data_IF_590791843678
#
_entry.id   IF_590791843678
#
_cell.length_a   1.000
_cell.length_b   1.000
_cell.length_c   1.000
_cell.angle_alpha   90.00
_cell.angle_beta   90.00
_cell.angle_gamma   90.00
#
_symmetry.space_group_name_H-M   'P 1'
#
loop_
_entity.id
_entity.type
_entity.pdbx_description
1 polymer ?
#
# COMPACT_ATOMS: atom_id res chain seq x y z
N UNK A 1 24.08 -6.98 21.11
CA UNK A 1 22.99 -8.06 20.91
C UNK A 1 22.22 -8.46 19.90
N UNK A 2 21.93 -8.99 19.22
CA UNK A 2 20.72 -9.04 17.78
C UNK A 2 19.53 -8.16 18.77
N UNK A 3 19.10 -7.59 17.40
CA UNK A 3 17.50 -6.81 18.02
C UNK A 3 16.71 -7.59 17.45
N UNK A 4 15.93 -8.72 18.00
CA UNK A 4 14.82 -9.07 18.01
C UNK A 4 13.30 -8.44 17.43
N UNK A 5 12.67 -8.31 16.40
CA UNK A 5 11.61 -7.91 15.85
C UNK A 5 10.35 -8.05 15.50
N UNK A 6 9.42 -8.07 16.42
CA UNK A 6 7.84 -9.31 16.12
C UNK A 6 7.59 -9.07 15.20
N UNK A 7 7.20 -9.74 13.98
CA UNK A 7 6.40 -9.59 12.96
C UNK A 7 5.36 -10.55 13.19
N UNK A 8 4.03 -9.38 12.90
CA UNK A 8 2.97 -10.42 12.94
C UNK A 8 2.74 -10.88 10.84
N UNK A 9 2.59 -12.15 11.00
CA UNK A 9 2.04 -12.44 9.24
C UNK A 9 0.94 -12.78 9.32
N UNK A 10 0.28 -11.85 8.32
CA UNK A 10 -0.89 -12.18 7.72
C UNK A 10 -1.43 -12.77 6.24
N UNK A 11 -0.65 -13.80 6.31
CA UNK A 11 -1.22 -14.20 4.80
C UNK A 11 -2.37 -13.94 3.93
N UNK A 12 -3.14 -14.10 4.93
CA UNK A 12 -4.75 -14.00 3.55
C UNK A 12 -5.24 -15.08 3.29
N UNK A 13 -6.30 -14.55 2.38
CA UNK A 13 -6.60 -15.21 1.20
C UNK A 13 -6.02 -15.69 -0.25
N UNK A 14 -6.59 -16.30 -0.64
CA UNK A 14 -6.55 -16.56 -2.39
C UNK A 14 -4.71 -16.93 -2.62
N UNK A 15 -4.10 -16.10 -3.64
CA UNK A 15 -2.73 -15.61 -3.89
C UNK A 15 -1.80 -15.31 -2.34
N UNK A 16 -2.92 -14.62 -1.63
CA UNK A 16 -1.95 -14.44 -0.20
C UNK A 16 -0.86 -15.14 -0.02
N UNK A 17 -1.04 -16.52 0.47
CA UNK A 17 -0.56 -17.76 1.26
C UNK A 17 1.09 -17.53 0.35
N UNK A 18 0.87 -17.69 -1.14
CA UNK A 18 1.94 -18.22 -1.78
C UNK A 18 2.78 -17.33 -2.34
N UNK A 19 2.42 -15.76 -1.60
CA UNK A 19 3.24 -14.71 -2.18
C UNK A 19 4.23 -14.35 -0.83
N UNK A 20 3.21 -14.63 0.32
CA UNK A 20 4.12 -14.24 1.55
C UNK A 20 5.00 -15.39 1.71
N UNK A 21 5.08 -16.12 1.73
CA UNK A 21 5.93 -17.62 1.87
C UNK A 21 7.09 -17.01 0.96
N UNK A 22 7.02 -16.20 -0.37
CA UNK A 22 8.30 -15.92 -1.16
C UNK A 22 8.58 -14.28 -0.39
N UNK A 23 8.11 -13.70 0.07
CA UNK A 23 8.27 -12.75 0.99
C UNK A 23 9.13 -12.86 2.32
N UNK A 24 8.68 -14.27 2.98
CA UNK A 24 9.46 -14.52 4.53
C UNK A 24 10.63 -14.73 3.62
N UNK A 25 10.46 -15.56 2.97
CA UNK A 25 12.42 -16.07 1.85
C UNK A 25 13.28 -15.07 1.92
N UNK A 26 12.43 -14.10 1.02
CA UNK A 26 13.43 -12.63 1.19
C UNK A 26 13.57 -12.60 2.28
N UNK A 27 13.27 -12.06 2.95
CA UNK A 27 13.20 -11.31 4.57
C UNK A 27 14.20 -12.14 4.98
N UNK A 28 14.01 -13.38 5.13
CA UNK A 28 14.87 -14.57 5.94
C UNK A 28 16.26 -14.07 5.09
N UNK A 29 16.09 -14.02 3.68
CA UNK A 29 18.02 -14.25 3.36
C UNK A 29 18.44 -12.80 2.98
N UNK A 30 17.74 -11.70 3.45
CA UNK A 30 18.07 -10.30 3.24
C UNK A 30 18.93 -10.41 4.58
N UNK A 31 18.68 -10.43 5.79
CA UNK A 31 18.73 -10.56 7.26
C UNK A 31 19.34 -11.43 7.88
N UNK A 32 19.79 -12.89 7.36
CA UNK A 32 20.75 -14.22 7.52
C UNK A 32 22.19 -13.15 8.38
N UNK A 33 22.73 -12.61 8.37
CA UNK A 33 24.02 -12.07 8.51
C UNK A 33 23.75 -10.51 8.74
N UNK A 34 23.00 -10.21 9.07
CA UNK A 34 22.20 -8.97 10.04
C UNK A 34 22.40 -9.25 11.19
N UNK A 35 22.65 -8.26 12.54
CA UNK A 35 22.16 -8.06 13.78
C UNK A 35 20.48 -8.09 13.89
N UNK A 36 19.45 -8.12 13.42
CA UNK A 36 18.48 -8.30 13.30
C UNK A 36 17.78 -9.39 13.13
N UNK A 37 16.58 -10.34 13.62
CA UNK A 37 16.01 -11.27 13.76
C UNK A 37 14.87 -10.71 13.69
N UNK A 38 13.80 -11.60 12.89
CA UNK A 38 12.53 -11.78 13.45
C UNK A 38 11.68 -12.89 13.90
N UNK A 39 10.77 -12.81 14.53
CA UNK A 39 10.13 -13.38 15.65
C UNK A 39 8.84 -13.55 15.01
N UNK A 40 8.24 -14.28 13.97
CA UNK A 40 6.84 -13.84 13.24
C UNK A 40 5.99 -14.60 13.73
N UNK A 41 4.90 -14.11 14.26
CA UNK A 41 3.57 -14.79 14.71
C UNK A 41 2.57 -14.92 13.36
N UNK A 42 1.89 -16.07 12.96
CA UNK A 42 0.66 -16.30 11.86
C UNK A 42 -0.47 -15.64 12.72
N UNK A 43 -0.91 -15.23 11.81
CA UNK A 43 -2.94 -14.89 12.37
C UNK A 43 -3.59 -15.03 11.21
N UNK A 44 -4.06 -16.21 11.06
CA UNK A 44 -5.20 -16.63 10.43
C UNK A 44 -6.59 -15.64 10.68
N UNK A 45 -6.44 -14.34 9.46
CA UNK A 45 -7.24 -13.50 8.93
C UNK A 45 -7.72 -13.78 7.56
N UNK A 46 -8.95 -13.39 7.45
CA UNK A 46 -9.20 -13.58 5.88
C UNK A 46 -10.94 -13.94 5.81
N UNK A 47 -11.30 -13.99 4.43
CA UNK A 47 -12.47 -14.73 4.09
C UNK A 47 -12.44 -16.00 4.79
N UNK A 48 -11.40 -17.15 4.92
CA UNK A 48 -11.17 -18.47 5.16
C UNK A 48 -11.39 -18.17 6.92
N UNK A 49 -11.25 -17.82 7.54
CA UNK A 49 -11.27 -17.09 8.66
C UNK A 49 -13.07 -16.80 9.35
N UNK A 50 -13.31 -16.27 8.51
CA UNK A 50 -14.86 -15.75 8.39
C UNK A 50 -15.53 -17.37 8.13
N UNK A 51 -15.52 -17.99 6.96
CA UNK A 51 -16.17 -19.11 6.84
C UNK A 51 -16.18 -20.26 7.91
N UNK A 52 -14.90 -20.02 8.77
CA UNK A 52 -14.80 -21.17 9.66
C UNK A 52 -15.33 -20.56 11.50
N UNK A 53 -15.20 -19.41 11.51
CA UNK A 53 -15.79 -19.08 12.69
C UNK A 53 -16.54 -17.95 12.20
N UNK A 54 -17.02 -17.27 11.61
CA UNK A 54 -18.22 -16.35 11.90
C UNK A 54 -17.44 -14.85 11.66
N UNK A 55 -15.98 -14.84 12.59
CA UNK A 55 -15.52 -13.69 13.14
C UNK A 55 -13.95 -13.04 11.91
N UNK A 56 -14.67 -11.80 11.56
CA UNK A 56 -13.61 -11.36 10.84
C UNK A 56 -12.33 -10.65 10.94
N UNK A 57 -12.34 -9.85 12.54
CA UNK A 57 -11.26 -9.46 13.60
C UNK A 57 -11.69 -9.02 14.55
N UNK A 58 -11.13 -9.73 15.44
CA UNK A 58 -11.96 -9.77 17.11
C UNK A 58 -11.24 -9.04 17.68
N UNK A 59 -11.62 -8.55 18.68
CA UNK A 59 -10.59 -7.43 19.74
C UNK A 59 -9.79 -7.62 20.38
N UNK A 60 -9.50 -9.03 20.38
CA UNK A 60 -8.32 -10.02 20.71
C UNK A 60 -7.16 -10.05 19.58
N UNK A 61 -7.71 -10.63 18.81
CA UNK A 61 -6.57 -10.24 17.33
C UNK A 61 -6.17 -9.17 17.38
N UNK A 62 -6.88 -7.83 17.17
CA UNK A 62 -5.83 -6.39 17.45
C UNK A 62 -5.35 -6.35 18.10
N UNK A 63 -5.60 -6.60 20.01
CA UNK A 63 -5.12 -6.38 20.71
C UNK A 63 -3.44 -6.68 20.38
N UNK A 64 -3.60 -7.92 19.82
CA UNK A 64 -2.47 -9.16 19.75
C UNK A 64 -1.46 -8.88 18.51
N UNK A 65 -1.90 -8.06 17.73
CA UNK A 65 -1.22 -7.55 16.23
C UNK A 65 -0.91 -6.17 16.80
N UNK A 66 -1.21 -5.50 17.77
CA UNK A 66 -1.00 -4.35 17.90
C UNK A 66 0.41 -3.89 19.52
N UNK A 67 0.47 -5.37 19.64
CA UNK A 67 1.76 -6.40 20.32
C UNK A 67 2.86 -6.10 19.61
N UNK A 68 2.83 -6.32 17.86
CA UNK A 68 4.21 -6.29 17.84
C UNK A 68 4.59 -5.35 16.87
N UNK A 69 5.93 -5.39 16.34
CA UNK A 69 6.62 -3.89 15.70
C UNK A 69 6.12 -3.74 14.59
N UNK A 70 5.69 -4.97 13.76
CA UNK A 70 5.11 -4.77 12.18
C UNK A 70 4.64 -5.61 11.92
N UNK A 71 3.48 -5.63 10.68
CA UNK A 71 2.72 -6.36 10.27
C UNK A 71 3.18 -6.18 8.88
N UNK A 72 3.63 -8.07 8.15
CA UNK A 72 3.61 -8.08 6.78
C UNK A 72 1.85 -9.03 6.24
N UNK A 73 1.21 -8.21 5.13
CA UNK A 73 -0.24 -8.98 4.75
C UNK A 73 0.20 -9.02 3.66
N UNK A 74 -0.49 -10.17 3.23
CA UNK A 74 -0.44 -11.08 2.14
C UNK A 74 -1.78 -10.33 0.98
N UNK A 75 -2.81 -10.73 0.96
CA UNK A 75 -4.45 -10.36 0.90
C UNK A 75 -5.40 -10.93 1.24
N UNK A 76 -6.33 -10.31 1.14
CA UNK A 76 -7.72 -10.67 1.87
C UNK A 76 -9.17 -10.41 0.89
N UNK A 77 -9.94 -11.07 1.05
CA UNK A 77 -10.65 -10.42 0.09
C UNK A 77 -11.37 -12.17 -0.79
N UNK A 78 -12.27 -12.73 -0.38
CA UNK A 78 -12.80 -14.26 -0.46
C UNK A 78 -13.17 -14.16 -1.92
N UNK A 79 -13.41 -14.98 -2.56
CA UNK A 79 -14.13 -15.36 -4.14
C UNK A 79 -15.50 -13.81 -4.17
N UNK A 80 -15.33 -13.34 -5.14
CA UNK A 80 -16.12 -12.60 -5.80
C UNK A 80 -17.74 -12.93 -5.64
N UNK A 81 -18.55 -12.34 -5.29
CA UNK A 81 -19.86 -12.67 -5.21
C UNK A 81 -20.14 -13.66 -4.74
N UNK A 82 -19.98 -14.49 -3.49
CA UNK A 82 -19.42 -15.90 -3.11
C UNK A 82 -20.84 -15.69 -1.78
N UNK A 83 -22.17 -16.12 -1.72
CA UNK A 83 -23.31 -15.69 -1.18
C UNK A 83 -22.54 -16.15 0.47
N UNK A 84 -22.00 -17.08 0.85
CA UNK A 84 -21.43 -17.44 1.86
C UNK A 84 -20.79 -15.75 2.68
N UNK A 85 -20.01 -14.94 2.10
CA UNK A 85 -19.44 -13.63 2.24
C UNK A 85 -20.37 -12.51 2.15
N UNK A 86 -21.56 -12.84 2.22
CA UNK A 86 -22.53 -11.66 1.83
C UNK A 86 -22.61 -10.68 2.72
N UNK A 87 -21.88 -11.24 4.61
CA UNK A 87 -22.44 -10.63 5.66
C UNK A 87 -20.80 -9.78 6.37
N UNK A 88 -19.41 -11.10 5.84
CA UNK A 88 -18.63 -10.85 5.63
C UNK A 88 -17.59 -9.47 5.74
N UNK A 89 -18.22 -8.71 4.80
CA UNK A 89 -17.46 -7.14 4.53
C UNK A 89 -16.13 -7.16 5.24
N UNK A 90 -15.48 -8.06 4.28
CA UNK A 90 -13.99 -7.77 4.98
C UNK A 90 -13.01 -6.64 4.35
N UNK A 91 -13.34 -6.31 3.61
CA UNK A 91 -12.35 -5.12 3.41
C UNK A 91 -12.55 -4.16 4.73
N UNK A 92 -13.58 -3.44 5.05
CA UNK A 92 -14.40 -2.75 6.45
C UNK A 92 -14.15 -3.39 7.21
N UNK A 93 -14.12 -4.70 7.47
CA UNK A 93 -14.28 -5.18 9.18
C UNK A 93 -12.69 -5.97 9.21
N UNK A 94 -12.09 -6.24 8.53
CA UNK A 94 -10.81 -6.31 8.70
C UNK A 94 -9.56 -5.17 8.37
N UNK A 95 -9.71 -4.76 6.86
CA UNK A 95 -8.68 -3.56 6.21
C UNK A 95 -8.62 -2.30 6.68
N UNK A 96 -9.61 -2.10 6.98
CA UNK A 96 -10.00 -0.37 7.20
C UNK A 96 -10.24 -0.11 8.41
N UNK A 97 -10.69 -1.53 9.07
CA UNK A 97 -10.66 -1.72 10.73
C UNK A 97 -8.94 -1.64 11.56
N UNK A 98 -8.25 -2.18 10.66
CA UNK A 98 -6.80 -2.07 10.82
C UNK A 98 -6.57 -1.30 10.68
N UNK A 99 -6.25 -0.47 9.84
CA UNK A 99 -5.77 0.69 9.21
C UNK A 99 -6.40 2.26 10.11
N UNK A 100 -7.37 2.32 10.22
CA UNK A 100 -7.81 3.31 11.22
C UNK A 100 -7.76 3.02 12.64
N UNK A 101 -8.29 1.86 13.51
CA UNK A 101 -7.60 1.27 14.73
C UNK A 101 -5.97 1.58 15.03
N UNK A 102 -4.84 1.50 14.38
CA UNK A 102 -3.76 1.09 14.47
C UNK A 102 -3.42 2.34 13.86
N UNK A 103 -4.17 3.59 13.62
CA UNK A 103 -3.71 4.79 12.72
C UNK A 103 -2.80 4.95 11.96
N UNK A 104 -2.86 3.67 11.04
CA UNK A 104 -1.98 3.69 9.93
C UNK A 104 -2.55 4.98 8.51
N UNK A 105 -2.26 6.23 9.22
CA UNK A 105 -2.80 7.49 8.39
C UNK A 105 -2.06 7.91 6.92
N UNK A 106 -0.98 7.40 7.14
CA UNK A 106 0.01 7.47 5.84
C UNK A 106 -0.41 6.15 4.92
N UNK A 107 -0.92 6.02 4.04
CA UNK A 107 -0.60 4.98 2.83
C UNK A 107 0.44 4.98 1.91
N UNK A 108 1.62 5.02 1.89
CA UNK A 108 2.77 4.87 1.12
C UNK A 108 2.85 3.77 -0.56
N UNK A 109 2.49 4.43 -1.77
CA UNK A 109 2.30 3.46 -2.55
C UNK A 109 3.58 3.71 -3.94
N UNK A 110 5.02 4.15 -3.40
CA UNK A 110 5.79 3.69 -4.33
C UNK A 110 5.39 2.97 -6.36
N UNK A 111 5.94 3.71 -7.14
CA UNK A 111 5.30 3.27 -8.42
C UNK A 111 7.00 3.82 -9.33
N UNK A 112 7.12 2.59 -9.58
CA UNK A 112 8.48 2.72 -10.38
C UNK A 112 8.39 1.50 -12.01
N UNK A 113 8.78 2.56 -12.79
CA UNK A 113 8.72 1.76 -13.98
C UNK A 113 10.19 0.85 -14.39
N UNK A 114 10.31 -0.10 -13.86
CA UNK A 114 11.83 -0.84 -14.53
C UNK A 114 12.47 -1.03 -15.63
N UNK A 115 13.47 -0.96 -15.79
CA UNK A 115 13.94 -0.24 -17.62
C UNK A 115 13.72 -1.52 -18.53
N UNK A 116 13.10 -2.35 -17.89
CA UNK A 116 13.16 -3.99 -18.22
C UNK A 116 11.81 -4.63 -18.96
N UNK A 117 10.80 -3.70 -17.62
CA UNK A 117 9.45 -4.01 -17.98
C UNK A 117 8.56 -3.40 -18.57
N UNK A 118 7.98 -3.47 -19.55
CA UNK A 118 6.88 -3.03 -20.49
C UNK A 118 6.13 -3.11 -19.40
N UNK A 119 5.85 -1.27 -20.13
CA UNK A 119 4.36 -0.95 -19.40
C UNK A 119 2.98 -0.77 -20.75
N UNK A 120 1.90 -0.53 -20.39
CA UNK A 120 0.80 0.09 -21.09
C UNK A 120 1.34 1.10 -22.08
N UNK A 121 1.86 2.03 -21.69
CA UNK A 121 2.26 3.29 -22.15
C UNK A 121 3.30 2.95 -23.42
N UNK A 122 3.61 3.69 -24.65
CA UNK A 122 4.53 3.65 -25.64
C UNK A 122 6.08 4.58 -25.59
N UNK A 123 5.81 5.69 -24.75
CA UNK A 123 7.03 6.33 -24.64
C UNK A 123 7.06 7.36 -22.59
N UNK A 124 6.60 6.09 -21.83
CA UNK A 124 6.72 6.76 -20.76
C UNK A 124 7.68 7.52 -19.95
N UNK A 125 8.99 7.66 -20.73
CA UNK A 125 9.68 8.36 -19.82
C UNK A 125 10.33 7.78 -18.82
N UNK A 126 10.98 8.42 -17.80
CA UNK A 126 11.64 7.46 -16.55
C UNK A 126 10.50 7.77 -15.35
N UNK A 127 9.79 6.65 -14.98
CA UNK A 127 8.79 7.04 -14.12
C UNK A 127 9.09 6.08 -12.68
N UNK A 128 8.93 7.63 -11.93
CA UNK A 128 9.34 6.26 -10.51
C UNK A 128 9.24 7.89 -9.31
N UNK A 129 7.93 7.76 -9.03
CA UNK A 129 7.00 8.35 -8.08
C UNK A 129 6.78 8.05 -6.81
N UNK A 130 6.14 8.74 -5.56
CA UNK A 130 5.38 7.98 -4.40
C UNK A 130 4.24 8.56 -4.40
N UNK A 131 2.74 7.91 -4.13
CA UNK A 131 1.78 8.35 -3.84
C UNK A 131 2.02 8.06 -2.23
N UNK A 132 1.36 9.28 -1.47
CA UNK A 132 1.31 9.02 -0.08
C UNK A 132 -0.35 9.73 0.33
N UNK A 133 -1.27 8.66 0.23
CA UNK A 133 -2.46 8.70 0.22
C UNK A 133 -2.96 8.82 1.65
N UNK A 134 -3.69 9.60 2.26
CA UNK A 134 -4.46 9.64 3.44
C UNK A 134 -5.14 8.42 3.78
N UNK A 135 -5.30 8.21 4.79
CA UNK A 135 -5.81 6.30 4.92
C UNK A 135 -6.70 6.27 6.05
N UNK A 136 -7.03 7.15 7.29
CA UNK A 136 -7.78 7.55 8.32
C UNK A 136 -8.34 8.19 8.18
N UNK A 137 -9.20 9.02 7.33
CA UNK A 137 -9.96 10.07 7.18
C UNK A 137 -10.66 10.25 5.86
N UNK A 138 -11.39 11.14 5.21
CA UNK A 138 -12.11 11.68 3.57
C UNK A 138 -13.28 11.22 3.79
N UNK A 139 -13.49 10.16 2.20
CA UNK A 139 -14.53 9.96 2.04
C UNK A 139 -14.60 8.06 2.09
N UNK A 140 -13.80 7.80 2.94
CA UNK A 140 -13.94 5.80 3.14
C UNK A 140 -14.37 6.05 5.00
N UNK A 141 -14.51 6.67 5.80
CA UNK A 141 -14.83 6.69 6.94
C UNK A 141 -16.25 6.04 7.54
N UNK A 142 -17.08 6.10 6.32
CA UNK A 142 -18.04 5.16 6.32
C UNK A 142 -19.41 6.21 6.91
N UNK A 143 -19.03 7.48 7.21
CA UNK A 143 -20.18 8.54 7.17
C UNK A 143 -21.15 8.44 6.48
N UNK A 144 -22.11 8.54 6.86
CA UNK A 144 -23.40 7.83 6.13
C UNK A 144 -24.43 7.16 6.60
N UNK A 145 -25.40 7.16 5.52
CA UNK A 145 -26.72 6.38 6.04
C UNK A 145 -27.47 6.38 4.67
N UNK A 146 -28.71 5.51 5.08
CA UNK A 146 -30.13 4.94 4.00
C UNK A 146 -31.18 5.35 4.09
N UNK A 147 -31.56 6.38 3.49
CA UNK A 147 -33.27 6.78 4.11
C UNK A 147 -34.72 5.74 3.23
N UNK A 148 -35.39 5.44 3.66
CA UNK A 148 -36.53 4.42 2.67
C UNK A 148 -35.82 3.61 2.09
N UNK A 149 -35.18 2.80 2.36
CA UNK A 149 -34.33 1.85 1.48
C UNK A 149 -35.30 0.81 0.66
N UNK A 150 -35.49 0.75 -0.49
CA UNK A 150 -35.61 -0.18 -1.23
C UNK A 150 -37.65 0.41 -1.95
N UNK A 151 -37.43 1.81 -1.75
CA UNK A 151 -38.19 2.65 -2.65
C UNK A 151 -37.73 3.37 -3.28
N UNK A 152 -38.74 4.10 -4.59
CA UNK A 152 -38.63 5.54 -5.32
C UNK A 152 -38.09 6.41 -4.79
N UNK A 153 -37.83 6.92 -3.58
CA UNK A 153 -37.65 7.87 -2.82
C UNK A 153 -36.60 7.43 -1.84
N UNK A 154 -35.70 6.34 -2.37
CA UNK A 154 -34.58 6.03 -1.50
C UNK A 154 -33.42 7.14 -1.82
N UNK A 155 -32.77 7.39 -0.89
CA UNK A 155 -31.46 8.01 -0.50
C UNK A 155 -30.50 7.52 0.29
N UNK A 156 -29.61 7.32 -0.43
CA UNK A 156 -28.24 6.95 -0.09
C UNK A 156 -26.84 8.29 0.09
N UNK A 157 -26.52 8.79 1.17
CA UNK A 157 -25.50 9.70 1.58
C UNK A 157 -24.34 9.33 1.80
N UNK A 158 -22.98 9.90 1.71
CA UNK A 158 -22.18 9.38 1.86
C UNK A 158 -20.88 10.54 2.01
N UNK A 159 -20.52 10.65 3.37
CA UNK A 159 -19.70 12.12 3.75
C UNK A 159 -18.62 11.89 3.90
N UNK A 160 -17.82 12.41 2.74
CA UNK A 160 -16.22 12.97 3.26
C UNK A 160 -15.77 13.76 4.44
N UNK A 161 -15.35 13.22 5.40
CA UNK A 161 -14.96 14.00 6.72
C UNK A 161 -13.84 14.20 6.76
N UNK A 162 -12.85 15.54 6.63
CA UNK A 162 -11.90 15.83 6.52
C UNK A 162 -11.28 16.85 7.43
N UNK A 163 -9.94 16.31 8.20
CA UNK A 163 -9.80 17.42 9.39
C UNK A 163 -8.90 18.04 9.27
N UNK A 164 -8.40 19.33 10.06
CA UNK A 164 -6.98 19.92 10.23
C UNK A 164 -5.91 19.08 10.34
N UNK A 165 -6.56 18.06 11.26
CA UNK A 165 -5.22 17.21 12.57
C UNK A 165 -4.92 15.98 10.73
N UNK A 166 -6.16 15.66 10.52
CA UNK A 166 -5.83 14.08 9.52
C UNK A 166 -4.30 14.86 8.13
N UNK A 167 -4.94 15.57 7.50
CA UNK A 167 -4.15 16.92 6.60
C UNK A 167 -2.88 16.97 6.99
N UNK A 168 -2.84 17.73 8.02
CA UNK A 168 -1.44 18.16 8.30
C UNK A 168 -0.43 17.31 8.37
N UNK A 169 -0.82 16.10 9.28
CA UNK A 169 0.26 15.07 9.41
C UNK A 169 0.74 14.61 8.07
N UNK A 170 -0.24 14.23 7.20
CA UNK A 170 0.28 13.36 5.81
C UNK A 170 1.03 14.05 4.90
N UNK A 171 0.41 15.31 4.92
CA UNK A 171 1.01 16.37 4.39
C UNK A 171 2.57 16.46 4.55
N UNK A 172 2.45 16.81 6.05
CA UNK A 172 4.07 17.33 6.34
C UNK A 172 4.91 15.72 6.30
N UNK A 173 4.63 14.47 5.99
CA UNK A 173 5.41 13.13 5.81
C UNK A 173 5.23 13.21 4.36
N UNK A 174 4.54 13.65 3.87
CA UNK A 174 4.65 13.62 2.37
C UNK A 174 5.79 14.57 1.60
N UNK A 175 6.12 16.16 2.31
CA UNK A 175 7.30 17.02 2.24
C UNK A 175 8.46 16.48 2.93
N UNK A 176 8.52 15.41 4.00
CA UNK A 176 9.60 15.07 4.50
C UNK A 176 10.32 13.62 3.46
N UNK A 177 9.37 13.09 2.52
CA UNK A 177 9.90 12.20 1.42
C UNK A 177 9.95 12.94 0.55
N UNK A 178 9.83 13.98 0.03
CA UNK A 178 9.90 14.82 -0.97
C UNK A 178 11.37 15.47 -0.96
N UNK A 179 11.64 16.00 0.21
CA UNK A 179 12.97 16.08 0.78
C UNK A 179 13.90 15.35 0.81
N UNK A 180 13.57 14.10 0.51
CA UNK A 180 14.89 12.55 0.51
C UNK A 180 15.17 12.94 -0.72
N UNK A 181 13.95 12.78 -1.32
CA UNK A 181 13.73 12.58 -2.83
C UNK A 181 14.37 13.41 -4.22
N UNK A 182 13.44 14.17 -5.01
CA UNK A 182 13.73 15.25 -6.11
C UNK A 182 13.01 16.21 -5.87
N UNK A 183 12.63 16.73 -4.57
CA UNK A 183 12.76 18.09 -4.03
C UNK A 183 11.31 18.33 -4.47
N UNK A 184 9.99 17.50 -4.86
CA UNK A 184 9.16 17.79 -5.19
C UNK A 184 7.73 17.42 -4.93
N UNK A 185 6.72 17.93 -4.42
CA UNK A 185 5.99 17.34 -4.10
C UNK A 185 4.29 17.84 -4.94
N UNK A 186 3.18 17.40 -5.03
CA UNK A 186 2.07 17.67 -6.27
C UNK A 186 0.77 17.33 -5.33
N UNK A 187 0.23 18.35 -4.65
CA UNK A 187 -0.65 18.02 -3.98
C UNK A 187 -2.37 17.88 -5.16
N UNK A 188 -2.67 16.13 -5.42
CA UNK A 188 -3.73 16.01 -6.17
C UNK A 188 -5.04 16.46 -5.05
N UNK A 189 -6.24 17.17 -5.46
CA UNK A 189 -7.73 17.21 -5.09
C UNK A 189 -8.31 17.91 -6.32
N UNK A 190 -9.68 17.70 -5.51
CA UNK A 190 -10.72 18.68 -6.67
C UNK A 190 -11.13 19.79 -6.13
N UNK A 191 -10.29 21.19 -5.29
CA UNK A 191 -10.91 22.12 -4.83
C UNK A 191 -11.38 23.35 -5.26
N UNK A 192 -11.73 23.45 -6.83
CA UNK A 192 -12.95 23.86 -7.39
C UNK A 192 -14.27 23.72 -7.25
N UNK A 193 -14.51 22.42 -6.88
CA UNK A 193 -16.09 21.80 -6.76
C UNK A 193 -16.30 21.10 -5.35
N UNK A 194 -15.09 20.74 -4.76
CA UNK A 194 -14.93 20.02 -3.38
C UNK A 194 -14.45 21.09 -2.65
N UNK A 195 -14.99 22.12 -2.71
CA UNK A 195 -15.18 23.81 -1.83
C UNK A 195 -14.80 23.65 -0.11
N UNK A 196 -15.47 23.30 0.32
CA UNK A 196 -14.81 22.48 1.79
C UNK A 196 -13.57 21.98 2.06
N UNK A 197 -13.54 20.98 1.92
CA UNK A 197 -12.21 19.57 1.98
C UNK A 197 -11.49 20.31 1.15
N UNK A 198 -11.30 20.38 -0.32
CA UNK A 198 -10.10 21.20 -0.67
C UNK A 198 -9.85 22.49 -0.60
N UNK A 199 -10.56 23.13 -0.26
CA UNK A 199 -10.26 24.83 0.86
C UNK A 199 -9.24 24.01 1.88
N UNK A 200 -8.99 23.08 2.74
CA UNK A 200 -8.67 22.75 3.66
C UNK A 200 -7.18 22.59 3.31
N UNK A 201 -7.38 21.30 2.53
CA UNK A 201 -6.12 20.57 1.54
C UNK A 201 -5.73 21.88 1.03
N UNK A 202 -5.75 22.37 0.59
CA UNK A 202 -5.11 23.10 -0.16
C UNK A 202 -4.31 24.31 0.71
N UNK A 203 -5.27 24.72 1.61
CA UNK A 203 -4.84 25.76 2.70
C UNK A 203 -3.21 25.39 3.75
N UNK A 204 -3.85 24.34 4.08
CA UNK A 204 -2.45 23.20 5.11
C UNK A 204 -1.26 22.89 3.86
N UNK A 205 -1.51 22.80 3.11
CA UNK A 205 -0.19 22.25 1.80
C UNK A 205 0.38 23.68 1.84
N UNK A 206 -0.30 24.88 1.68
CA UNK A 206 0.35 25.94 1.20
C UNK A 206 1.45 26.51 2.71
N UNK A 207 0.38 26.39 3.78
CA UNK A 207 1.43 26.84 5.14
C UNK A 207 2.32 25.91 5.01
N UNK A 208 2.42 24.73 5.14
CA UNK A 208 3.86 23.96 5.40
C UNK A 208 5.11 24.05 3.76
N UNK A 209 4.38 24.65 2.60
CA UNK A 209 5.00 24.62 2.09
C UNK A 209 5.84 26.29 2.53
N UNK A 210 5.24 27.12 3.01
CA UNK A 210 6.00 28.60 3.42
C UNK A 210 6.93 28.10 4.05
N UNK A 211 6.91 26.94 5.39
CA UNK A 211 7.54 26.47 6.52
C UNK A 211 9.04 25.82 5.26
N UNK A 212 8.81 25.34 4.18
CA UNK A 212 9.55 23.75 3.48
C UNK A 212 10.02 24.44 2.44
N UNK A 213 10.98 25.36 1.74
CA UNK A 213 11.13 26.28 0.86
C UNK A 213 11.86 25.19 -0.41
N UNK A 214 12.76 23.95 0.43
CA UNK A 214 13.48 23.07 -0.08
C UNK A 214 12.51 22.64 -0.94
N UNK A 215 11.37 22.21 -1.06
CA UNK A 215 10.73 21.20 -1.94
C UNK A 215 9.34 22.42 -3.20
N UNK A 216 9.77 22.09 -4.02
CA UNK A 216 9.02 22.10 -4.87
C UNK A 216 7.39 21.89 -5.15
N UNK A 217 6.26 22.99 -4.78
CA UNK A 217 5.04 22.69 -4.66
C UNK A 217 4.46 23.09 -5.91
N UNK A 218 3.63 21.80 -6.35
CA UNK A 218 2.65 22.01 -7.41
C UNK A 218 1.22 21.36 -7.21
N UNK A 219 0.21 21.79 -7.81
CA UNK A 219 -1.29 21.38 -7.07
C UNK A 219 -1.89 20.93 -8.97
N UNK A 220 -2.81 20.04 -9.17
CA UNK A 220 -3.36 18.84 -9.67
C UNK A 220 -4.43 18.87 -9.27
N UNK A 221 -5.73 19.07 -10.06
CA UNK A 221 -7.28 18.25 -10.08
C UNK A 221 -7.02 17.18 -10.41
N UNK A 222 -7.69 16.26 -9.76
CA UNK A 222 -7.40 14.66 -10.22
C UNK A 222 -7.66 14.58 -11.27
N UNK A 223 -8.54 14.93 -12.12
CA UNK A 223 -9.08 14.62 -13.49
C UNK A 223 -7.84 14.89 -14.54
N UNK A 224 -6.99 16.04 -14.24
CA UNK A 224 -5.83 16.29 -14.61
C UNK A 224 -5.13 15.41 -13.71
N UNK A 225 -4.68 14.72 -12.83
CA UNK A 225 -3.61 14.11 -12.56
C UNK A 225 -3.54 12.58 -13.03
N UNK A 226 -4.61 12.33 -13.02
CA UNK A 226 -5.44 10.91 -14.17
C UNK A 226 -4.94 11.09 -15.83
N UNK A 227 -4.86 12.31 -16.43
CA UNK A 227 -4.38 12.38 -17.66
C UNK A 227 -2.95 12.50 -17.93
N UNK A 228 -2.04 12.97 -17.14
CA UNK A 228 -0.74 13.14 -16.59
C UNK A 228 -0.20 11.91 -16.21
N UNK A 229 -0.95 11.44 -15.59
CA UNK A 229 -0.04 9.54 -15.40
C UNK A 229 0.24 8.79 -16.50
N UNK A 230 -1.08 9.12 -17.74
CA UNK A 230 -1.01 8.48 -18.58
C UNK A 230 -0.06 9.12 -19.88
N UNK A 231 -0.04 10.75 -19.76
CA UNK A 231 0.52 11.19 -20.82
C UNK A 231 2.04 11.73 -20.34
N UNK A 232 2.21 11.92 -19.51
CA UNK A 232 3.47 12.22 -18.50
C UNK A 232 3.58 12.21 -17.22
N UNK A 233 3.83 10.68 -16.92
CA UNK A 233 4.04 10.03 -15.74
C UNK A 233 5.80 10.51 -15.07
N UNK A 234 6.75 10.95 -15.56
CA UNK A 234 7.85 11.36 -15.52
C UNK A 234 8.17 12.85 -14.73
N UNK A 235 6.69 13.30 -14.86
CA UNK A 235 6.29 14.74 -14.23
C UNK A 235 5.82 14.60 -12.71
N UNK A 236 5.79 13.24 -12.16
CA UNK A 236 5.75 13.28 -10.57
C UNK A 236 6.85 12.76 -10.06
N UNK A 237 6.59 13.60 -9.04
CA UNK A 237 7.89 12.52 -7.88
C UNK A 237 7.29 12.15 -6.21
N UNK A 238 6.89 12.87 -5.57
CA UNK A 238 5.97 12.85 -4.54
C UNK A 238 4.49 12.99 -5.11
N UNK A 239 3.05 12.67 -4.74
CA UNK A 239 1.93 13.14 -4.87
C UNK A 239 1.15 12.96 -3.46
N UNK A 240 1.30 14.04 -2.58
CA UNK A 240 -0.01 13.72 -1.77
C UNK A 240 -1.41 13.75 -1.93
N UNK A 241 -2.51 13.22 -1.58
CA UNK A 241 -3.60 13.07 -1.96
C UNK A 241 -4.77 12.45 -0.68
N UNK A 242 -5.84 12.60 -0.41
CA UNK A 242 -7.02 12.31 0.33
C UNK A 242 -6.97 10.79 -0.09
N UNK A 243 -8.14 10.41 1.02
CA UNK A 243 -8.01 8.42 0.83
C UNK A 243 -8.76 8.16 -0.84
N UNK A 244 -10.03 8.82 -0.97
CA UNK A 244 -10.49 8.51 -2.39
C UNK A 244 -9.16 8.38 -3.64
N UNK A 245 -8.83 9.38 -3.81
CA UNK A 245 -7.86 10.18 -4.48
C UNK A 245 -6.96 9.31 -4.87
N UNK A 246 -6.51 9.17 -3.81
CA UNK A 246 -5.30 7.90 -3.47
C UNK A 246 -5.52 6.71 -4.06
N UNK A 247 -6.67 6.18 -3.75
CA UNK A 247 -7.11 4.62 -4.08
C UNK A 247 -7.27 4.71 -5.52
N UNK A 248 -7.53 5.83 -6.66
CA UNK A 248 -7.64 5.51 -7.96
C UNK A 248 -6.49 5.77 -8.22
N UNK A 249 -5.74 6.92 -7.93
CA UNK A 249 -3.95 7.25 -8.43
C UNK A 249 -3.53 5.84 -8.33
N UNK A 250 -3.34 5.44 -7.04
CA UNK A 250 -2.51 4.25 -6.73
C UNK A 250 -2.81 2.95 -7.42
N UNK A 251 -3.98 2.85 -7.92
CA UNK A 251 -4.00 1.72 -8.77
C UNK A 251 -3.52 2.17 -10.31
N UNK A 252 -4.04 2.91 -10.99
CA UNK A 252 -3.39 4.02 -12.34
C UNK A 252 -2.25 3.92 -11.90
N UNK A 253 -1.30 4.31 -10.80
CA UNK A 253 0.25 4.07 -11.00
C UNK A 253 0.64 2.65 -11.14
N UNK A 254 -0.08 1.48 -10.40
CA UNK A 254 0.72 0.05 -10.58
C UNK A 254 0.29 -0.07 -11.98
N UNK A 255 -0.95 0.38 -13.00
CA UNK A 255 -1.20 -0.29 -14.23
C UNK A 255 0.28 0.70 -15.26
N UNK A 256 0.45 1.38 -15.05
CA UNK A 256 1.21 2.13 -15.88
C UNK A 256 2.61 1.75 -15.53
N UNK A 257 3.08 0.84 -14.48
CA UNK A 257 4.72 0.76 -14.21
C UNK A 257 4.86 -0.78 -14.11
N UNK A 258 3.97 -1.14 -15.27
CA UNK A 258 4.15 -2.75 -15.50
C UNK A 258 3.27 -3.70 -14.95
N UNK A 259 2.13 -3.35 -14.06
CA UNK A 259 0.83 -3.94 -13.33
C UNK A 259 0.98 -3.83 -12.08
N UNK A 260 -0.23 -4.19 -11.27
CA UNK A 260 -0.35 -4.07 -10.06
C UNK A 260 0.42 -5.20 -9.13
N UNK A 261 0.60 -6.41 -9.77
CA UNK A 261 1.77 -7.57 -9.58
C UNK A 261 3.01 -7.06 -8.79
N UNK A 262 3.47 -5.79 -9.49
CA UNK A 262 4.86 -5.10 -8.96
C UNK A 262 4.79 -4.16 -7.92
N UNK A 263 3.34 -3.94 -7.60
CA UNK A 263 3.33 -2.67 -6.45
C UNK A 263 3.42 -2.88 -5.39
N UNK A 264 3.78 -2.62 -4.44
CA UNK A 264 4.11 -2.62 -3.01
C UNK A 264 3.53 -1.51 -2.57
N UNK A 265 3.23 -1.61 -0.81
CA UNK A 265 2.38 -0.80 0.18
C UNK A 265 2.99 -0.67 1.44
N UNK A 266 2.98 0.24 1.99
CA UNK A 266 2.91 0.64 3.09
C UNK A 266 1.98 1.29 4.03
N UNK A 267 1.18 0.60 4.91
CA UNK A 267 0.35 1.70 5.76
C UNK A 267 1.11 1.71 6.94
N UNK A 268 1.29 3.07 7.32
CA UNK A 268 2.27 3.01 8.63
C UNK A 268 1.72 4.03 9.48
N UNK A 269 1.88 3.85 10.66
CA UNK A 269 2.01 4.90 11.91
C UNK A 269 3.30 5.32 11.98
N UNK A 270 3.53 6.31 11.60
CA UNK A 270 5.20 7.40 11.29
C UNK A 270 5.21 7.42 12.65
N UNK A 271 4.22 7.89 13.34
CA UNK A 271 4.70 7.82 15.58
C UNK A 271 5.23 6.86 15.85
N UNK A 272 5.12 5.40 15.56
CA UNK A 272 5.64 4.14 15.91
C UNK A 272 4.52 3.92 17.09
N UNK A 273 3.95 4.48 17.30
CA UNK A 273 2.59 4.34 18.74
C UNK A 273 1.93 2.64 18.37
N UNK A 274 1.64 2.16 16.67
CA UNK A 274 0.85 1.51 16.59
C UNK A 274 2.37 0.46 15.31
N UNK A 275 2.34 -0.92 14.77
CA UNK A 275 2.79 -1.31 14.17
C UNK A 275 2.46 -0.48 13.04
N UNK A 276 3.14 -0.56 11.83
CA UNK A 276 3.25 -0.23 10.64
C UNK A 276 2.49 -1.64 9.69
N UNK A 277 1.73 -1.51 8.33
CA UNK A 277 1.34 -2.66 7.82
C UNK A 277 2.33 -2.58 6.69
N UNK A 278 2.60 -3.73 5.92
CA UNK A 278 3.12 -3.88 4.38
C UNK A 278 2.55 -4.95 4.18
N UNK A 279 1.95 -4.51 2.80
CA UNK A 279 1.42 -5.46 1.55
C UNK A 279 1.68 -5.04 0.10
N UNK A 280 1.60 -6.20 -0.79
CA UNK A 280 1.36 -5.97 -1.96
C UNK A 280 -0.27 -5.49 -2.52
N UNK A 281 0.14 -4.39 -3.28
CA UNK A 281 -0.83 -3.73 -3.53
C UNK A 281 -2.41 -4.66 -4.12
N UNK A 282 -2.18 -5.60 -4.86
CA UNK A 282 -2.88 -6.86 -5.83
C UNK A 282 -3.70 -7.12 -4.30
N UNK A 283 -5.35 -7.23 -4.81
CA UNK A 283 -6.45 -8.55 -4.42
C UNK A 283 -5.52 -9.60 -3.90
N UNK A 284 -6.92 -10.57 -3.74
CA UNK A 284 -6.45 -12.10 -3.38
C UNK A 284 -6.63 -12.76 -4.73
N UNK A 285 -7.14 -12.55 -5.96
CA UNK A 285 -6.94 -13.36 -7.36
C UNK A 285 -7.10 -14.76 -7.30
N UNK A 286 -8.46 -14.49 -6.55
CA UNK A 286 -8.89 -15.68 -6.67
C UNK A 286 -8.95 -17.19 -8.00
N UNK A 287 -8.89 -16.47 -8.89
CA UNK A 287 -8.57 -17.24 -10.15
C UNK A 287 -7.52 -17.83 -10.32
N UNK A 288 -6.58 -17.20 -9.66
CA UNK A 288 -5.28 -17.88 -10.21
C UNK A 288 -4.78 -18.97 -8.40
N UNK A 289 -5.70 -19.14 -7.32
CA UNK A 289 -5.28 -19.14 -6.21
C UNK A 289 -4.55 -20.60 -6.24
N UNK A 290 -3.62 -20.65 -5.71
CA UNK A 290 -2.72 -22.42 -5.59
C UNK A 290 -2.41 -22.56 -6.93
N UNK A 291 -2.40 -21.58 -7.90
CA UNK A 291 -1.94 -22.64 -9.25
C UNK A 291 -0.31 -22.10 -9.32
N UNK A 292 0.37 -21.56 -8.49
CA UNK A 292 1.43 -20.92 -8.78
C UNK A 292 2.08 -19.58 -9.88
N UNK A 293 0.97 -19.37 -10.17
CA UNK A 293 1.00 -18.21 -11.28
C UNK A 293 0.73 -16.61 -10.53
N UNK A 294 0.90 -16.29 -9.33
CA UNK A 294 0.83 -15.38 -9.12
C UNK A 294 2.04 -14.67 -8.83
N UNK A 295 2.97 -13.56 -9.39
CA UNK A 295 4.38 -12.90 -9.04
C UNK A 295 4.60 -12.56 -7.78
N UNK A 296 5.40 -12.70 -6.81
CA UNK A 296 5.44 -12.40 -5.15
C UNK A 296 6.42 -11.72 -5.56
N UNK A 297 6.68 -10.72 -6.39
CA UNK A 297 7.66 -9.38 -6.77
C UNK A 297 7.21 -8.33 -5.92
N UNK A 298 5.62 -8.00 -5.76
CA UNK A 298 4.91 -7.34 -4.92
C UNK A 298 4.91 -7.33 -3.07
N UNK A 299 4.75 -8.82 -3.32
CA UNK A 299 4.82 -8.91 -1.32
C UNK A 299 6.42 -8.90 -1.20
N UNK A 300 7.21 -9.20 -1.83
CA UNK A 300 8.89 -9.16 -1.27
C UNK A 300 9.15 -7.80 -1.32
N UNK A 301 8.38 -6.73 -2.64
CA UNK A 301 8.49 -5.51 -2.61
C UNK A 301 8.00 -4.55 -1.05
N UNK A 302 7.22 -4.91 -0.97
CA UNK A 302 6.82 -4.64 0.75
C UNK A 302 7.71 -5.02 1.95
N UNK A 303 8.56 -5.89 1.79
CA UNK A 303 9.52 -6.38 2.59
C UNK A 303 10.33 -5.40 2.51
N UNK A 304 10.43 -4.62 1.74
CA UNK A 304 12.12 -4.17 1.16
C UNK A 304 11.37 -1.78 1.54
N UNK A 305 9.99 -1.86 1.92
CA UNK A 305 8.89 -1.19 2.76
C UNK A 305 9.37 -0.98 4.35
N UNK A 306 8.87 -2.65 4.55
CA UNK A 306 8.97 -2.68 5.90
C UNK A 306 10.73 -2.46 6.62
N UNK A 307 11.54 -3.07 5.77
CA UNK A 307 12.89 -2.84 6.56
C UNK A 307 13.11 -1.35 6.25
N UNK A 308 12.80 -0.64 5.63
CA UNK A 308 13.16 0.73 5.31
C UNK A 308 12.78 1.71 6.51
N UNK A 309 11.33 1.13 7.00
CA UNK A 309 10.72 1.50 8.11
C UNK A 309 11.24 1.20 9.12
N UNK A 310 11.71 -0.05 9.48
CA UNK A 310 12.55 -0.33 10.61
C UNK A 310 14.03 0.69 10.48
N UNK A 311 14.28 1.17 9.96
CA UNK A 311 15.77 1.93 9.97
C UNK A 311 16.93 0.63 9.43
N UNK A 312 16.40 0.18 8.46
CA UNK A 312 17.66 -1.22 7.86
C UNK A 312 17.49 -0.77 6.37
N UNK A 313 17.95 0.45 5.97
CA UNK A 313 17.49 1.15 4.51
C UNK A 313 18.86 0.04 3.63
N UNK A 314 20.16 -0.29 4.08
CA UNK A 314 20.79 -0.98 3.71
C UNK A 314 20.88 -2.75 2.94
N UNK A 315 19.62 -3.56 3.90
CA UNK A 315 18.81 -4.33 3.65
C UNK A 315 18.00 -4.18 2.57
N UNK A 316 16.89 -2.74 3.09
CA UNK A 316 16.01 -2.71 1.66
C UNK A 316 16.44 -2.40 0.49
N UNK A 317 17.52 -1.62 0.44
CA UNK A 317 17.82 -1.17 -0.73
C UNK A 317 18.62 -2.90 -1.38
N UNK A 318 19.26 -3.78 -0.57
CA UNK A 318 19.49 -5.20 -1.08
C UNK A 318 18.22 -5.64 -1.72
N UNK A 319 17.20 -5.71 -0.82
CA UNK A 319 16.09 -6.24 -1.67
C UNK A 319 15.25 -5.67 -2.82
N UNK A 320 15.58 -4.11 -3.05
CA UNK A 320 15.30 -3.68 -3.86
C UNK A 320 16.16 -3.90 -5.60
N UNK A 321 17.68 -3.93 -5.03
CA UNK A 321 18.04 -4.07 -6.28
C UNK A 321 18.14 -5.23 -6.41
N UNK A 322 17.64 -6.74 -5.69
CA UNK A 322 17.77 -8.32 -5.88
C UNK A 322 16.35 -8.48 -6.79
N UNK A 323 15.14 -7.33 -6.79
CA UNK A 323 13.66 -7.47 -7.36
C UNK A 323 14.11 -6.75 -9.15
N UNK A 324 15.44 -6.06 -8.91
CA UNK A 324 15.62 -4.84 -10.25
C UNK A 324 16.40 -5.72 -11.35
N UNK A 325 17.34 -6.88 -10.27
CA UNK A 325 18.16 -7.81 -11.55
C UNK A 325 17.66 -8.88 -11.40
N UNK A 326 16.57 -9.56 -10.71
CA UNK A 326 15.62 -10.43 -11.39
C UNK A 326 14.34 -9.86 -12.54
N UNK A 327 13.70 -8.63 -12.45
CA UNK A 327 13.39 -8.44 -13.75
C UNK A 327 13.98 -8.04 -15.06
N UNK A 328 15.26 -7.74 -14.81
CA UNK A 328 16.51 -7.66 -15.76
C UNK A 328 16.80 -8.61 -16.05
N UNK A 329 16.51 -9.81 -15.52
CA UNK A 329 17.19 -11.67 -16.14
C UNK A 329 15.83 -11.88 -16.67
N UNK A 330 14.38 -11.41 -16.52
CA UNK A 330 13.16 -11.89 -17.27
C UNK A 330 13.19 -12.15 -18.82
N UNK A 331 13.51 -13.41 -19.29
CA UNK A 331 13.06 -13.57 -20.71
C UNK A 331 12.13 -14.00 -21.43
N UNK A 332 11.08 -13.58 -20.41
CA UNK A 332 9.64 -13.68 -20.89
C UNK A 332 9.45 -15.20 -20.89
N UNK A 333 9.71 -16.06 -20.37
CA UNK A 333 9.03 -17.27 -19.69
C UNK A 333 8.62 -17.12 -18.72
N UNK A 334 7.75 -18.00 -19.04
CA UNK A 334 6.75 -18.38 -17.54
C UNK A 334 7.39 -18.97 -16.33
N UNK A 335 7.47 -18.34 -15.19
CA UNK A 335 8.15 -18.56 -14.25
C UNK A 335 6.88 -18.92 -13.12
N UNK A 336 6.79 -19.90 -11.99
CA UNK A 336 6.32 -20.35 -10.92
C UNK A 336 6.33 -18.88 -9.55
N UNK A 337 5.38 -18.94 -8.85
CA UNK A 337 5.88 -18.03 -8.07
C UNK A 337 6.71 -18.29 -7.02
N UNK A 338 6.99 -19.83 -6.76
CA UNK A 338 8.33 -19.81 -6.02
C UNK A 338 9.65 -19.97 -7.22
N UNK A 339 9.62 -20.08 -8.19
CA UNK A 339 10.56 -20.10 -8.72
C UNK A 339 11.29 -18.24 -9.34
N UNK A 340 9.98 -17.18 -9.32
CA UNK A 340 10.35 -16.07 -8.96
C UNK A 340 11.06 -15.74 -7.35
N UNK A 341 10.72 -15.95 -6.37
CA UNK A 341 10.78 -16.10 -4.69
C UNK A 341 12.39 -16.88 -4.56
N UNK A 342 12.53 -18.12 -5.13
CA UNK A 342 13.67 -18.61 -5.42
C UNK A 342 14.72 -18.03 -5.89
N UNK A 343 14.81 -16.91 -7.11
CA UNK A 343 15.67 -16.30 -7.97
C UNK A 343 16.01 -15.46 -7.23
N UNK A 344 15.20 -14.40 -6.33
CA UNK A 344 15.14 -13.39 -5.77
C UNK A 344 16.05 -13.43 -5.21
N UNK A 345 15.77 -14.39 -3.60
CA UNK A 345 16.23 -15.27 -2.74
C UNK A 345 17.94 -14.94 -2.61
N UNK A 346 18.28 -15.61 -3.95
CA UNK A 346 19.72 -16.15 -4.23
C UNK A 346 20.45 -15.18 -4.49
N UNK A 347 19.66 -14.12 -5.04
CA UNK A 347 20.51 -12.85 -5.34
C UNK A 347 21.26 -11.89 -3.82
N UNK A 348 20.17 -12.31 -2.93
CA UNK A 348 20.28 -11.91 -1.58
C UNK A 348 21.14 -12.46 -0.51
N UNK A 349 21.62 -13.63 -1.05
CA UNK A 349 22.49 -14.10 -0.66
C UNK A 349 23.94 -14.50 -0.71
N UNK A 350 23.89 -13.87 -2.28
CA UNK A 350 25.66 -13.53 -3.05
C UNK A 350 26.16 -12.22 -2.39
#
# INVERSE_FOLDING_TARGET
>A
MSRVVKLAIIPGDGIGPEVIAEAEKALDAVTANSDVSFEKTEFSLGADRFLRTGDVLTDDDLAALAAHDAILLGAVGGTPNDPRLADANIERGLLLKLRFSLDHYVNLRPSKLFPTVSGPLKNPGEVDFVVVREGTEGAYVGNGGVLRQGTDHEIANELGVNTAHGVRRVVEYAFDLAAKRRGRLTLVHKTNVMVNAGKLWKRITDEIAAERPDVAVDYMHIDAATIHMVDNPSRFDVIVTDNLFGDILTDLAGAITGGIGLAASGNLNPSGAFPSMFEPVHGSAPDIAGTQKADPTAAIGSVALLLDHLGLAAESARVTRAIEDDLAARDGGARTTTQVGDAIAARLSA
#
